data_IF_536021530687
#
_entry.id   IF_536021530687
#
_cell.length_a   1.000
_cell.length_b   1.000
_cell.length_c   1.000
_cell.angle_alpha   90.00
_cell.angle_beta   90.00
_cell.angle_gamma   90.00
#
_symmetry.space_group_name_H-M   'P 1'
#
loop_
_entity.id
_entity.type
_entity.pdbx_description
1 polymer ?
#
# COMPACT_ATOMS: atom_id res chain seq x y z
N UNK A 1 -6.51 -22.12 1.32
CA UNK A 1 -6.37 -20.30 0.93
C UNK A 1 -6.79 -19.53 2.31
N UNK A 2 -5.65 -18.20 2.14
CA UNK A 2 -5.84 -17.31 3.40
C UNK A 2 -7.38 -16.27 3.28
N UNK A 3 -7.62 -16.08 3.86
CA UNK A 3 -8.96 -14.56 4.16
C UNK A 3 -7.74 -13.30 3.69
N UNK A 4 -8.68 -12.90 3.56
CA UNK A 4 -8.62 -11.56 2.80
C UNK A 4 -8.11 -10.74 3.93
N UNK A 5 -8.69 -10.58 4.88
CA UNK A 5 -8.17 -9.98 6.33
C UNK A 5 -7.03 -10.72 7.15
N UNK A 6 -6.61 -11.73 6.61
CA UNK A 6 -5.04 -12.37 7.36
C UNK A 6 -4.59 -12.07 6.31
N UNK A 7 -4.77 -11.62 4.84
CA UNK A 7 -3.31 -10.93 3.66
C UNK A 7 -3.42 -9.48 4.04
N UNK A 8 -3.94 -8.93 4.74
CA UNK A 8 -3.95 -7.57 5.24
C UNK A 8 -3.49 -7.03 6.21
N UNK A 9 -3.70 -8.31 7.24
CA UNK A 9 -2.58 -8.22 8.52
C UNK A 9 -1.29 -8.76 8.34
N UNK A 10 -1.18 -9.83 7.21
CA UNK A 10 0.31 -10.14 6.69
C UNK A 10 1.23 -8.75 6.54
N UNK A 11 0.27 -7.99 5.36
CA UNK A 11 0.70 -6.98 4.96
C UNK A 11 1.45 -5.83 5.93
N UNK A 12 0.55 -5.70 7.11
CA UNK A 12 0.49 -4.69 7.71
C UNK A 12 1.88 -5.26 8.96
N UNK A 13 1.89 -6.41 8.76
CA UNK A 13 3.12 -6.84 9.46
C UNK A 13 4.59 -6.85 8.88
N UNK A 14 4.63 -7.02 7.49
CA UNK A 14 5.79 -7.23 6.56
C UNK A 14 6.20 -5.70 6.36
N UNK A 15 5.35 -4.44 6.60
CA UNK A 15 5.52 -3.53 6.51
C UNK A 15 5.80 -2.84 7.46
N UNK A 16 5.48 -2.74 8.86
CA UNK A 16 5.81 -2.21 9.92
C UNK A 16 7.04 -2.11 10.58
N UNK A 17 8.30 -2.54 10.26
CA UNK A 17 9.80 -1.96 10.44
C UNK A 17 9.85 -1.01 9.58
N UNK A 18 9.60 -0.97 8.45
CA UNK A 18 9.81 0.26 7.76
C UNK A 18 9.04 1.30 8.07
N UNK A 19 7.65 1.42 8.16
CA UNK A 19 7.12 2.42 8.45
C UNK A 19 6.36 3.27 9.76
N UNK A 20 6.33 4.25 9.76
CA UNK A 20 5.98 4.36 11.18
C UNK A 20 4.44 4.39 11.72
N UNK A 21 3.58 4.46 10.48
CA UNK A 21 2.44 4.64 10.66
C UNK A 21 1.67 3.51 9.42
N UNK A 22 0.77 2.38 10.01
CA UNK A 22 0.24 1.53 8.83
C UNK A 22 -1.55 1.29 9.48
N UNK A 23 -2.25 1.60 8.26
CA UNK A 23 -3.52 1.09 8.50
C UNK A 23 -4.16 0.82 7.29
N UNK A 24 -5.07 0.03 7.90
CA UNK A 24 -5.81 -1.36 7.25
C UNK A 24 -7.72 -0.39 6.68
N UNK A 25 -7.89 0.16 5.53
CA UNK A 25 -9.05 0.76 5.13
C UNK A 25 -10.14 -0.45 4.51
N UNK A 26 -11.38 -0.15 4.68
CA UNK A 26 -12.01 -0.68 3.94
C UNK A 26 -12.29 0.30 2.41
N UNK A 27 -12.48 -0.48 1.48
CA UNK A 27 -13.37 0.46 0.07
C UNK A 27 -13.69 1.83 0.13
N UNK A 28 -13.04 2.62 -0.02
CA UNK A 28 -12.99 3.81 0.40
C UNK A 28 -13.28 4.88 -1.00
N UNK A 29 -14.50 6.04 -0.81
CA UNK A 29 -14.32 7.53 -1.98
C UNK A 29 -13.18 7.90 -1.60
N UNK A 30 -12.20 8.50 -2.26
CA UNK A 30 -11.39 9.48 -2.29
C UNK A 30 -12.16 10.49 -1.37
N UNK A 31 -12.55 10.99 -1.10
CA UNK A 31 -12.77 11.75 0.39
C UNK A 31 -12.30 11.29 1.33
N UNK A 32 -13.20 10.16 1.40
CA UNK A 32 -13.07 9.29 3.19
C UNK A 32 -11.09 9.27 3.36
N UNK A 33 -10.54 8.82 2.20
CA UNK A 33 -8.90 8.44 1.89
C UNK A 33 -8.13 9.29 2.26
N UNK A 34 -8.82 10.36 1.76
CA UNK A 34 -8.21 12.18 2.29
C UNK A 34 -8.20 12.56 3.38
N UNK A 35 -9.45 12.13 4.23
CA UNK A 35 -9.65 12.68 5.60
C UNK A 35 -9.26 11.67 6.26
N UNK A 36 -8.81 10.17 5.93
CA UNK A 36 -7.94 9.40 6.89
C UNK A 36 -6.55 9.87 6.25
N UNK A 37 -5.99 9.86 5.39
CA UNK A 37 -4.18 10.70 5.20
C UNK A 37 -4.49 12.38 6.43
N UNK A 38 -5.41 12.73 6.48
CA UNK A 38 -5.33 14.10 7.21
C UNK A 38 -5.31 13.83 8.39
N UNK A 39 -5.87 12.59 8.90
CA UNK A 39 -5.91 12.56 10.38
C UNK A 39 -5.01 11.93 10.97
N UNK A 40 -3.48 11.06 10.01
CA UNK A 40 -2.23 11.24 10.10
C UNK A 40 -1.83 11.66 11.30
N UNK A 41 -0.93 11.90 12.12
CA UNK A 41 -0.03 12.61 13.05
C UNK A 41 0.54 12.81 12.36
N UNK A 42 1.50 14.28 11.71
CA UNK A 42 2.61 14.41 11.20
C UNK A 42 3.75 13.23 11.85
N UNK A 43 3.84 13.71 13.31
CA UNK A 43 4.95 12.92 13.93
C UNK A 43 5.23 11.62 13.34
N UNK A 44 4.07 11.26 13.11
CA UNK A 44 4.40 9.71 12.40
C UNK A 44 4.12 9.12 11.29
N UNK A 45 4.65 10.18 10.25
CA UNK A 45 4.80 9.89 9.15
C UNK A 45 6.72 9.24 8.72
N UNK A 46 6.74 8.70 7.65
CA UNK A 46 6.25 8.37 6.88
C UNK A 46 4.95 7.17 7.01
N UNK A 47 3.90 7.33 6.37
CA UNK A 47 2.41 6.24 6.55
C UNK A 47 2.33 5.24 5.35
N UNK A 48 1.82 3.97 6.07
CA UNK A 48 1.26 3.64 4.49
C UNK A 48 -0.46 3.55 5.40
N UNK A 49 -1.00 3.26 4.07
CA UNK A 49 -2.79 2.71 4.01
C UNK A 49 -2.82 1.94 3.20
N UNK A 50 -3.39 1.01 3.92
CA UNK A 50 -3.68 -0.61 3.13
C UNK A 50 -5.32 -0.69 2.35
N UNK A 51 -5.09 -0.57 1.01
CA UNK A 51 -6.69 -0.34 1.15
C UNK A 51 -7.19 -1.48 -0.05
N UNK A 52 -8.10 -2.37 0.21
CA UNK A 52 -8.66 -3.21 -0.49
C UNK A 52 -9.64 -2.38 -1.52
N UNK A 53 -9.06 -2.77 -3.09
CA UNK A 53 -9.85 -2.43 -4.05
C UNK A 53 -10.72 -3.49 -4.82
N UNK A 54 -10.57 -4.68 -4.62
CA UNK A 54 -11.16 -5.81 -5.16
C UNK A 54 -10.74 -7.05 -5.51
N UNK A 55 -11.70 -8.28 -5.80
CA UNK A 55 -11.27 -9.37 -6.05
C UNK A 55 -11.92 -9.95 -7.28
N UNK A 56 -11.40 -10.51 -7.99
CA UNK A 56 -11.62 -11.32 -9.17
C UNK A 56 -10.99 -13.06 -8.63
N UNK A 57 -12.18 -13.31 -9.78
CA UNK A 57 -12.20 -14.75 -9.32
C UNK A 57 -11.67 -15.16 -11.10
N UNK A 58 -10.60 -15.59 -10.64
CA UNK A 58 -10.11 -16.58 -12.39
C UNK A 58 -10.46 -17.71 -12.45
N UNK A 59 -11.19 -17.85 -13.99
CA UNK A 59 -11.59 -18.47 -14.75
C UNK A 59 -11.18 -20.15 -14.74
N UNK A 60 -10.22 -20.32 -14.17
CA UNK A 60 -9.64 -21.65 -13.67
C UNK A 60 -10.69 -22.09 -12.21
N UNK A 61 -10.53 -22.19 -11.51
CA UNK A 61 -11.77 -22.08 -10.17
C UNK A 61 -10.81 -22.73 -9.47
N UNK A 62 -9.44 -22.72 -9.27
CA UNK A 62 -8.36 -22.82 -8.56
C UNK A 62 -7.49 -21.56 -7.92
N UNK A 63 -7.60 -20.74 -8.70
CA UNK A 63 -7.04 -19.48 -8.30
C UNK A 63 -8.05 -18.07 -8.24
N UNK A 64 -7.90 -17.03 -7.07
CA UNK A 64 -7.91 -16.06 -7.03
C UNK A 64 -7.07 -14.82 -7.05
N UNK A 65 -7.21 -13.49 -7.30
CA UNK A 65 -6.73 -12.16 -7.56
C UNK A 65 -7.52 -11.56 -6.72
N UNK A 66 -7.08 -10.63 -5.94
CA UNK A 66 -7.27 -9.79 -4.91
C UNK A 66 -6.47 -8.71 -5.13
N UNK A 67 -6.88 -7.05 -5.05
CA UNK A 67 -6.12 -6.32 -5.50
C UNK A 67 -6.17 -4.92 -4.67
N UNK A 68 -4.92 -4.73 -3.95
CA UNK A 68 -4.51 -3.78 -3.49
C UNK A 68 -3.90 -2.47 -3.84
N UNK A 69 -4.45 -1.18 -2.60
CA UNK A 69 -3.78 -0.53 -2.94
C UNK A 69 -2.94 -0.03 -1.85
N UNK A 70 -1.20 0.41 -1.85
CA UNK A 70 -0.72 0.51 -0.88
C UNK A 70 -0.33 2.13 -1.02
N UNK A 71 -1.36 3.07 -0.25
CA UNK A 71 -0.93 4.38 -0.29
C UNK A 71 0.11 4.87 0.67
N UNK A 72 1.03 5.58 0.22
CA UNK A 72 2.37 5.63 0.80
C UNK A 72 1.82 7.35 1.22
N UNK A 73 2.41 7.54 2.16
CA UNK A 73 1.98 9.23 2.54
C UNK A 73 3.53 9.84 3.35
N UNK A 74 3.81 10.53 2.89
CA UNK A 74 4.55 11.68 3.76
C UNK A 74 4.02 12.98 3.68
N UNK A 75 5.47 13.78 4.97
CA UNK A 75 4.95 15.15 4.94
C UNK A 75 5.48 15.99 3.43
N UNK A 76 4.85 16.75 2.97
CA UNK A 76 5.16 17.54 2.10
C UNK A 76 5.41 19.56 2.78
N UNK A 77 6.75 19.65 2.08
CA UNK A 77 6.82 21.07 2.48
C UNK A 77 7.40 22.22 1.26
N UNK A 78 6.47 22.59 0.73
CA UNK A 78 6.97 23.23 -0.24
C UNK A 78 8.20 24.23 -0.55
N UNK A 79 9.01 23.91 -1.43
CA UNK A 79 10.35 24.42 -1.55
C UNK A 79 11.38 23.68 -0.64
N UNK A 80 11.18 22.13 -0.11
CA UNK A 80 11.51 21.35 0.36
C UNK A 80 12.14 20.27 -0.16
N UNK A 81 13.63 20.49 -0.63
CA UNK A 81 14.51 19.15 -1.46
C UNK A 81 13.97 17.94 -0.70
N UNK A 82 14.68 17.51 0.95
CA UNK A 82 14.92 17.50 1.95
C UNK A 82 13.63 16.03 1.95
N UNK A 83 12.13 16.27 1.67
CA UNK A 83 10.75 16.12 1.38
C UNK A 83 10.38 15.14 0.58
N UNK A 84 10.96 16.03 -0.78
CA UNK A 84 11.24 15.16 -1.92
C UNK A 84 12.05 13.53 -2.17
N UNK A 85 13.04 14.29 -1.53
CA UNK A 85 14.13 12.77 -1.24
C UNK A 85 13.56 11.59 -0.16
N UNK A 86 12.91 12.04 0.85
CA UNK A 86 12.50 11.40 1.87
C UNK A 86 11.15 10.27 1.22
N UNK A 87 10.52 11.04 0.33
CA UNK A 87 9.83 10.03 0.06
C UNK A 87 10.13 9.24 -1.27
N UNK A 88 10.77 9.75 -1.96
CA UNK A 88 11.84 8.49 -2.99
C UNK A 88 12.18 7.64 -2.41
N UNK A 89 12.84 8.00 -1.05
CA UNK A 89 13.49 6.51 -0.24
C UNK A 89 12.54 5.86 0.60
N UNK A 90 11.43 6.20 0.85
CA UNK A 90 10.36 5.21 1.77
C UNK A 90 9.60 4.67 0.17
N UNK A 91 9.45 5.35 -0.81
CA UNK A 91 9.15 4.51 -1.98
C UNK A 91 9.96 3.44 -2.39
N UNK A 92 11.46 3.48 -2.32
CA UNK A 92 12.93 2.67 -3.03
C UNK A 92 12.31 1.35 -1.72
N UNK A 93 12.51 1.87 -0.21
CA UNK A 93 12.24 1.11 0.57
C UNK A 93 10.91 -0.50 0.52
N UNK A 94 10.03 0.30 -0.19
CA UNK A 94 8.29 -0.10 -0.93
C UNK A 94 8.95 -1.15 -1.74
N UNK A 95 9.73 -0.93 -2.61
CA UNK A 95 9.66 -1.47 -3.83
C UNK A 95 10.88 -2.46 -3.50
N UNK A 96 11.92 -2.58 -2.18
CA UNK A 96 12.37 -3.51 -2.16
C UNK A 96 11.57 -4.64 -1.37
N UNK A 97 10.52 -4.43 -0.94
CA UNK A 97 9.71 -5.10 -0.30
C UNK A 97 8.57 -5.86 -1.27
N UNK A 98 8.47 -5.47 -2.41
CA UNK A 98 7.72 -6.15 -3.78
C UNK A 98 8.52 -5.99 -4.70
N UNK A 99 9.22 -7.12 -4.93
CA UNK A 99 10.46 -6.69 -6.40
C UNK A 99 9.22 -7.08 -7.64
N UNK A 100 9.95 -6.68 -8.52
CA UNK A 100 8.70 -6.97 -9.80
C UNK A 100 8.08 -8.12 -10.35
N UNK A 101 9.14 -9.00 -9.86
CA UNK A 101 9.12 -10.65 -10.37
C UNK A 101 8.16 -11.38 -9.31
N UNK A 102 7.62 -10.21 -8.14
CA UNK A 102 6.64 -10.97 -7.09
C UNK A 102 7.41 -11.54 -5.79
N UNK A 103 6.77 -11.34 -4.94
CA UNK A 103 7.93 -11.97 -3.70
C UNK A 103 6.37 -13.17 -2.96
N UNK A 104 6.63 -14.35 -2.84
CA UNK A 104 5.82 -15.26 -1.95
C UNK A 104 5.87 -15.20 -0.58
N UNK A 105 5.07 -14.99 -0.18
CA UNK A 105 4.89 -15.27 1.64
C UNK A 105 3.88 -16.25 2.00
N UNK A 106 4.17 -17.83 2.68
CA UNK A 106 2.67 -18.26 2.80
C UNK A 106 2.48 -19.04 1.78
N UNK A 107 2.38 -18.63 0.36
CA UNK A 107 1.92 -19.65 -0.60
C UNK A 107 1.10 -18.21 -1.60
N UNK A 108 1.23 -17.40 -0.79
CA UNK A 108 0.50 -16.49 -1.18
C UNK A 108 1.98 -15.16 -2.21
N UNK A 109 1.22 -15.02 -3.33
CA UNK A 109 2.07 -14.54 -4.50
C UNK A 109 1.90 -12.83 -4.17
N UNK A 110 2.64 -11.96 -4.43
CA UNK A 110 2.32 -10.43 -4.34
C UNK A 110 3.38 -9.95 -5.37
N UNK A 111 2.15 -9.05 -5.93
CA UNK A 111 3.41 -8.57 -7.49
C UNK A 111 2.70 -6.66 -7.46
N UNK A 112 3.87 -5.87 -7.15
CA UNK A 112 3.63 -4.22 -7.39
C UNK A 112 3.10 -4.47 -8.83
N UNK A 113 2.14 -3.44 -9.00
CA UNK A 113 1.64 -2.99 -10.34
C UNK A 113 2.75 -1.44 -10.73
N UNK A 114 1.90 -0.40 -10.96
CA UNK A 114 2.27 0.87 -11.21
C UNK A 114 2.37 1.44 -9.70
N UNK A 115 3.41 2.26 -9.80
CA UNK A 115 3.77 3.53 -8.44
C UNK A 115 3.39 5.08 -8.83
N UNK A 116 2.24 5.84 -8.37
CA UNK A 116 1.84 6.70 -9.09
C UNK A 116 1.90 7.96 -8.18
N UNK A 117 1.64 9.39 -8.31
CA UNK A 117 1.56 10.02 -7.47
C UNK A 117 0.11 10.73 -7.41
N UNK A 118 -0.53 10.64 -5.92
CA UNK A 118 -1.88 10.79 -5.25
C UNK A 118 -1.85 11.96 -4.22
N UNK A 119 -0.89 13.25 -4.82
CA UNK A 119 -0.86 14.23 -3.81
C UNK A 119 -2.39 14.53 -3.17
N UNK A 120 -2.73 14.19 -2.24
CA UNK A 120 -4.61 15.17 -2.17
C UNK A 120 -4.52 16.45 -1.57
N UNK A 121 -3.19 16.82 -1.41
CA UNK A 121 -3.35 18.81 -0.37
C UNK A 121 -1.61 18.93 -0.91
N UNK A 122 -1.72 20.26 -0.69
CA UNK A 122 -0.19 20.58 -0.51
C UNK A 122 0.66 20.56 0.76
N UNK A 123 -0.26 20.12 1.63
CA UNK A 123 0.73 19.67 2.82
C UNK A 123 1.16 17.99 2.74
N UNK A 124 0.87 17.28 1.92
CA UNK A 124 1.32 15.52 2.18
C UNK A 124 1.45 15.39 0.80
N UNK A 125 2.35 14.72 0.82
CA UNK A 125 2.84 13.90 -0.43
C UNK A 125 2.02 12.58 -0.76
N UNK A 126 1.55 11.63 -1.62
CA UNK A 126 1.37 10.89 -1.53
C UNK A 126 1.66 9.53 -3.07
N UNK A 127 2.03 8.74 -2.92
CA UNK A 127 2.17 7.65 -3.89
C UNK A 127 1.35 6.46 -3.38
N UNK A 128 0.06 6.07 -4.73
CA UNK A 128 -0.45 4.86 -4.77
C UNK A 128 0.53 3.82 -5.54
N UNK A 129 0.56 2.93 -4.92
CA UNK A 129 1.46 1.72 -5.03
C UNK A 129 0.38 0.21 -5.67
N UNK A 130 -0.19 -0.08 -6.38
CA UNK A 130 -1.09 -1.13 -6.42
C UNK A 130 -0.84 -2.29 -6.23
N UNK A 131 -1.07 -3.22 -5.66
CA UNK A 131 -0.59 -4.65 -5.59
C UNK A 131 -1.56 -5.37 -5.70
N UNK A 132 -1.10 -6.47 -6.77
CA UNK A 132 -1.75 -7.76 -7.13
C UNK A 132 -1.25 -8.91 -6.23
N UNK A 133 -2.60 -9.60 -5.64
CA UNK A 133 -2.08 -10.56 -4.87
C UNK A 133 -2.77 -12.11 -5.38
N UNK A 134 -2.02 -13.07 -5.79
CA UNK A 134 -2.50 -14.76 -6.20
C UNK A 134 -2.44 -15.35 -5.25
N UNK A 135 -3.27 -16.18 -5.25
CA UNK A 135 -3.04 -17.45 -4.16
C UNK A 135 -3.73 -18.26 -5.14
N UNK A 136 -3.39 -19.84 -4.69
CA UNK A 136 -4.52 -20.93 -5.15
C UNK A 136 -5.55 -21.20 -4.30
N UNK A 137 -6.59 -21.77 -4.49
CA UNK A 137 -7.53 -21.97 -4.02
C UNK A 137 -8.02 -23.78 -3.29
N UNK A 138 -6.93 -24.34 -3.20
CA UNK A 138 -6.97 -25.44 -3.22
C UNK A 138 -6.74 -25.43 -1.51
#
# INVERSE_FOLDING_TARGET
>A
MRKLNEIANELKTLLTPNFRTIRISALQTSDQLLKEIQAINPEKLPGIIIVFDGLKYDGDAFTNTAEFTLVLVDRFKAGSDDRALSIQQSASELMQLFPADGREINGVWYYPDDCVAANPDSQVTALAVGLTVKQGSV
#
